data_IF_515225995196
#
_entry.id   IF_515225995196
#
_cell.length_a   1.000
_cell.length_b   1.000
_cell.length_c   1.000
_cell.angle_alpha   90.00
_cell.angle_beta   90.00
_cell.angle_gamma   90.00
#
_symmetry.space_group_name_H-M   'P 1'
#
loop_
_entity.id
_entity.type
_entity.pdbx_description
1 polymer ?
#
# COMPACT_ATOMS: atom_id res chain seq x y z
N UNK A 1 26.51 11.06 5.13
CA UNK A 1 25.34 10.44 4.65
C UNK A 1 23.64 11.34 4.98
N UNK A 2 23.70 11.56 6.30
CA UNK A 2 22.18 12.43 6.94
C UNK A 2 22.51 13.76 5.90
N UNK A 3 23.59 14.60 6.17
CA UNK A 3 23.52 15.70 5.64
C UNK A 3 23.28 15.93 3.68
N UNK A 4 23.46 14.72 3.41
CA UNK A 4 23.38 14.84 1.83
C UNK A 4 22.42 14.27 1.57
N UNK A 5 21.40 13.31 2.15
CA UNK A 5 20.00 13.12 2.28
C UNK A 5 19.02 14.15 2.23
N UNK A 6 19.50 14.85 3.51
CA UNK A 6 18.92 15.92 3.77
C UNK A 6 18.66 17.36 2.62
N UNK A 7 19.81 17.46 2.16
CA UNK A 7 20.08 18.17 0.59
C UNK A 7 19.63 17.91 -0.10
N UNK A 8 19.44 16.61 -0.95
CA UNK A 8 18.65 16.27 -1.74
C UNK A 8 17.16 16.36 -1.95
N UNK A 9 17.02 16.15 -0.36
CA UNK A 9 14.97 16.47 -0.61
C UNK A 9 14.86 17.80 -0.20
N UNK A 10 15.82 18.44 0.66
CA UNK A 10 15.45 20.23 0.66
C UNK A 10 15.93 21.18 -0.85
N UNK A 11 16.62 20.80 -1.41
CA UNK A 11 16.57 21.29 -2.70
C UNK A 11 16.13 20.46 -4.15
N UNK A 12 15.46 19.45 -4.18
CA UNK A 12 14.94 19.20 -4.71
C UNK A 12 13.09 19.49 -5.42
N UNK A 13 13.08 20.00 -6.56
CA UNK A 13 11.93 20.63 -7.03
C UNK A 13 10.89 19.54 -7.18
N UNK A 14 10.70 18.32 -7.66
CA UNK A 14 9.90 17.24 -7.28
C UNK A 14 10.56 16.09 -6.23
N UNK A 15 9.73 15.97 -5.13
CA UNK A 15 10.42 14.97 -3.77
C UNK A 15 11.08 13.94 -4.15
N UNK A 16 12.27 13.23 -3.71
CA UNK A 16 12.89 11.88 -4.46
C UNK A 16 12.09 11.15 -3.62
N UNK A 17 10.75 11.29 -2.82
CA UNK A 17 10.23 9.58 -2.79
C UNK A 17 9.62 8.62 -3.40
N UNK A 18 9.92 7.62 -3.56
CA UNK A 18 9.74 6.40 -4.51
C UNK A 18 8.89 5.64 -3.61
N UNK A 19 7.24 6.19 -3.94
CA UNK A 19 6.04 5.57 -3.02
C UNK A 19 5.44 4.06 -4.19
N UNK A 20 6.03 4.41 -5.33
CA UNK A 20 5.43 2.87 -6.74
C UNK A 20 6.21 1.79 -5.74
N UNK A 21 7.74 1.83 -5.42
CA UNK A 21 8.36 1.04 -5.47
C UNK A 21 7.79 0.76 -3.53
N UNK A 22 7.57 1.21 -3.01
CA UNK A 22 6.50 0.84 -1.56
C UNK A 22 5.38 0.51 -2.16
N UNK A 23 4.40 0.63 -2.63
CA UNK A 23 2.94 0.03 -3.44
C UNK A 23 3.91 -1.62 -3.84
N UNK A 24 4.50 -1.40 -4.52
CA UNK A 24 5.38 -2.88 -5.41
C UNK A 24 5.78 -3.79 -4.21
N UNK A 25 6.71 -3.30 -2.89
CA UNK A 25 6.71 -4.27 -1.79
C UNK A 25 5.83 -4.53 -1.14
N UNK A 26 4.32 -3.64 -1.30
CA UNK A 26 3.25 -4.52 -0.46
C UNK A 26 2.48 -5.60 -1.36
N UNK A 27 2.61 -5.32 -2.49
CA UNK A 27 2.06 -6.36 -3.74
C UNK A 27 3.06 -7.93 -3.60
N UNK A 28 4.87 -7.60 -3.24
CA UNK A 28 5.29 -9.04 -3.02
C UNK A 28 4.82 -9.58 -1.36
N UNK A 29 4.28 -8.80 -0.59
CA UNK A 29 3.86 -9.72 0.57
C UNK A 29 2.61 -9.65 0.45
N UNK A 30 1.93 -9.52 -0.22
CA UNK A 30 0.48 -9.96 -0.36
C UNK A 30 0.20 -11.48 -1.80
N UNK A 31 1.08 -11.40 -2.17
CA UNK A 31 1.71 -12.39 -3.36
C UNK A 31 2.10 -13.54 -2.08
N UNK A 32 2.62 -13.24 -1.20
CA UNK A 32 3.44 -14.04 -0.01
C UNK A 32 2.36 -14.84 0.53
N UNK A 33 0.96 -13.79 0.83
CA UNK A 33 0.25 -14.47 1.61
C UNK A 33 -1.03 -15.55 1.06
N UNK A 34 -0.81 -14.67 -0.60
CA UNK A 34 -1.87 -15.54 -1.67
C UNK A 34 -1.45 -17.29 -1.98
N UNK A 35 0.06 -17.26 -1.80
CA UNK A 35 0.41 -18.42 -2.07
C UNK A 35 0.23 -19.44 -0.89
N UNK A 36 0.43 -18.71 0.56
CA UNK A 36 0.19 -19.51 1.75
C UNK A 36 -1.71 -19.92 1.68
N UNK A 37 -2.27 -19.46 1.21
CA UNK A 37 -3.66 -19.48 0.95
C UNK A 37 -4.13 -20.51 -0.15
N UNK A 38 -3.22 -20.41 -1.05
CA UNK A 38 -3.81 -21.44 -2.60
C UNK A 38 -5.08 -21.12 -3.13
N UNK A 39 -6.07 -21.98 -3.07
CA UNK A 39 -7.07 -22.34 -3.78
C UNK A 39 -8.12 -21.41 -1.92
N UNK A 40 -7.29 -21.54 -1.05
CA UNK A 40 -8.89 -21.39 0.13
C UNK A 40 -9.21 -19.65 0.07
N UNK A 41 -8.24 -18.78 -0.34
CA UNK A 41 -8.63 -17.40 -0.29
C UNK A 41 -7.85 -16.76 -1.56
N UNK A 42 -8.84 -15.99 -2.32
CA UNK A 42 -8.29 -15.04 -3.90
C UNK A 42 -7.97 -13.54 -3.22
N UNK A 43 -6.87 -12.93 -3.24
CA UNK A 43 -6.00 -12.12 -3.22
C UNK A 43 -5.56 -11.48 -4.28
N UNK A 44 -6.56 -11.68 -5.27
CA UNK A 44 -6.36 -10.88 -6.72
C UNK A 44 -6.82 -9.29 -6.42
N UNK A 45 -7.83 -9.32 -6.17
CA UNK A 45 -8.57 -7.95 -5.58
C UNK A 45 -7.84 -6.63 -5.17
N UNK A 46 -7.15 -7.17 -3.79
CA UNK A 46 -5.66 -6.23 -3.84
C UNK A 46 -4.67 -6.29 -4.18
N UNK A 47 -4.16 -7.33 -5.27
CA UNK A 47 -3.27 -7.28 -6.13
C UNK A 47 -3.34 -6.53 -7.30
N UNK A 48 -4.70 -6.71 -8.07
CA UNK A 48 -4.74 -5.67 -9.21
C UNK A 48 -4.83 -4.26 -8.48
N UNK A 49 -5.52 -3.76 -7.17
CA UNK A 49 -5.53 -2.51 -7.07
C UNK A 49 -3.95 -1.99 -6.66
N UNK A 50 -3.24 -2.69 -6.26
CA UNK A 50 -1.62 -2.26 -5.74
C UNK A 50 -0.95 -2.20 -6.63
N UNK A 51 -1.33 -3.16 -8.05
CA UNK A 51 -0.51 -3.08 -8.91
C UNK A 51 -0.81 -1.86 -10.00
N UNK A 52 -2.34 -1.61 -9.94
CA UNK A 52 -2.68 -0.03 -10.66
C UNK A 52 -1.90 1.25 -9.98
N UNK A 53 -1.91 1.09 -8.58
CA UNK A 53 -1.66 2.12 -8.07
C UNK A 53 -0.20 2.41 -8.15
N UNK A 54 0.67 1.04 -7.65
CA UNK A 54 2.18 1.46 -8.63
C UNK A 54 2.11 1.79 -10.21
N UNK A 55 1.46 1.26 -10.81
CA UNK A 55 1.43 2.43 -12.44
C UNK A 55 1.15 3.42 -12.58
N UNK A 56 0.28 4.07 -12.12
CA UNK A 56 -0.30 5.22 -11.39
C UNK A 56 0.76 6.08 -10.87
N UNK A 57 1.22 5.96 -9.64
CA UNK A 57 2.70 6.84 -9.71
C UNK A 57 3.44 7.03 -10.13
N UNK A 58 3.88 5.52 -10.72
CA UNK A 58 5.14 5.93 -11.81
C UNK A 58 4.27 6.94 -12.97
N UNK A 59 3.50 6.69 -13.53
CA UNK A 59 2.73 7.68 -14.32
C UNK A 59 2.91 8.80 -14.21
N UNK A 60 2.16 9.42 -12.46
CA UNK A 60 2.23 10.74 -12.03
C UNK A 60 3.27 10.97 -12.11
N UNK A 61 4.89 10.70 -11.63
CA UNK A 61 5.74 11.22 -10.75
C UNK A 61 6.53 11.33 -12.31
N UNK A 62 6.96 10.78 -13.55
CA UNK A 62 7.33 10.91 -14.68
C UNK A 62 6.44 12.37 -15.44
N UNK A 63 5.14 12.64 -15.07
CA UNK A 63 4.79 13.83 -15.79
C UNK A 63 5.28 14.89 -14.66
N UNK A 64 5.37 14.80 -13.33
CA UNK A 64 5.58 16.32 -12.35
C UNK A 64 6.81 16.45 -12.80
N UNK A 65 8.19 15.18 -12.97
CA UNK A 65 9.46 15.14 -13.51
C UNK A 65 9.65 15.94 -14.89
N UNK A 66 8.55 15.96 -15.85
CA UNK A 66 8.29 16.15 -16.87
C UNK A 66 7.81 18.05 -17.21
N UNK A 67 7.58 18.10 -15.51
CA UNK A 67 7.02 19.62 -15.82
C UNK A 67 5.50 19.75 -16.12
N UNK A 68 4.66 18.73 -16.33
CA UNK A 68 4.00 18.75 -16.74
C UNK A 68 2.28 18.80 -15.82
N UNK A 69 3.15 19.00 -14.70
CA UNK A 69 2.17 18.88 -13.06
C UNK A 69 3.16 20.20 -12.49
N UNK A 70 2.56 21.28 -11.91
CA UNK A 70 3.36 21.98 -10.84
C UNK A 70 4.02 21.28 -9.97
N UNK A 71 4.82 22.19 -9.83
CA UNK A 71 5.79 21.58 -8.05
C UNK A 71 5.33 21.31 -7.05
N UNK A 72 4.38 22.29 -6.29
CA UNK A 72 3.81 22.43 -5.06
C UNK A 72 2.53 21.36 -5.26
N UNK A 73 1.85 21.38 -6.22
CA UNK A 73 0.59 20.29 -6.68
C UNK A 73 1.16 18.61 -6.46
N UNK A 74 2.68 18.62 -6.80
CA UNK A 74 3.36 17.59 -6.75
C UNK A 74 3.45 16.96 -6.01
N UNK A 75 4.25 17.70 -4.77
CA UNK A 75 5.02 17.63 -3.76
C UNK A 75 3.65 16.96 -2.60
N UNK A 76 2.80 18.00 -2.57
CA UNK A 76 1.71 17.85 -1.74
C UNK A 76 0.77 16.45 -1.57
N UNK A 77 1.01 16.05 -3.39
CA UNK A 77 0.67 14.72 -3.67
C UNK A 77 1.44 13.38 -3.21
N UNK A 78 3.04 13.94 -3.40
CA UNK A 78 3.97 12.97 -3.23
C UNK A 78 3.71 12.48 -1.40
N UNK A 79 3.57 13.29 -0.66
CA UNK A 79 3.23 13.91 0.95
C UNK A 79 2.52 13.39 1.15
N UNK A 80 1.10 13.59 0.90
CA UNK A 80 -0.12 12.92 1.38
C UNK A 80 0.11 11.23 1.06
N UNK A 81 0.63 10.91 -0.13
CA UNK A 81 0.57 9.21 -0.64
C UNK A 81 0.98 8.54 0.47
N UNK A 82 2.49 9.66 1.19
CA UNK A 82 3.42 8.75 2.20
C UNK A 82 2.55 7.89 3.66
N UNK A 83 1.39 8.80 3.83
CA UNK A 83 0.19 8.16 4.88
C UNK A 83 -0.17 7.05 4.97
N UNK A 84 -0.50 7.06 3.71
CA UNK A 84 -1.70 5.48 3.10
C UNK A 84 -0.57 4.40 2.73
N UNK A 85 0.19 4.32 2.14
CA UNK A 85 1.23 3.16 1.77
C UNK A 85 1.98 2.94 3.56
N UNK A 86 2.25 3.98 4.27
CA UNK A 86 2.43 3.67 5.64
C UNK A 86 1.46 2.86 6.61
N UNK A 87 0.27 3.30 6.32
CA UNK A 87 -0.95 2.98 6.95
C UNK A 87 -1.33 1.40 6.70
N UNK A 88 -1.17 1.14 5.56
CA UNK A 88 -1.19 0.04 5.02
C UNK A 88 -0.47 -0.82 5.00
N UNK A 89 1.15 -0.67 5.27
CA UNK A 89 1.79 -1.74 5.76
C UNK A 89 2.30 -2.16 7.55
N UNK A 90 2.09 -1.06 8.16
CA UNK A 90 2.05 -1.32 9.27
C UNK A 90 0.98 -1.48 10.68
N UNK A 91 -0.32 -0.65 10.16
CA UNK A 91 -1.70 -0.75 11.09
C UNK A 91 -2.05 -1.76 10.69
N UNK A 92 -2.66 -2.75 12.27
CA UNK A 92 -3.57 -3.90 12.06
C UNK A 92 -5.17 -3.63 12.30
N UNK A 93 -5.12 -2.83 12.88
CA UNK A 93 -6.73 -1.77 13.37
C UNK A 93 -6.74 -0.70 12.57
N UNK A 94 -8.42 0.33 12.64
CA UNK A 94 -8.16 1.46 11.98
C UNK A 94 -7.32 2.32 12.39
N UNK A 95 -7.76 3.29 11.74
CA UNK A 95 -6.64 4.66 11.93
C UNK A 95 -6.71 5.30 12.92
N UNK A 96 -7.51 4.89 14.11
CA UNK A 96 -7.64 5.62 14.78
C UNK A 96 -7.27 4.65 16.11
N UNK A 97 -7.02 3.34 16.28
CA UNK A 97 -6.39 2.12 17.23
C UNK A 97 -5.23 2.41 17.26
N UNK A 98 -5.00 2.27 18.61
CA UNK A 98 -3.95 1.98 19.56
C UNK A 98 -3.34 0.41 18.63
N UNK A 99 -1.88 0.98 18.42
CA UNK A 99 -0.84 -0.51 17.51
C UNK A 99 -0.15 -0.76 18.86
N UNK A 100 -0.23 -2.04 19.65
CA UNK A 100 1.03 -2.26 20.48
C UNK A 100 2.08 -2.75 19.68
N UNK A 101 3.58 -1.93 20.19
CA UNK A 101 4.82 -2.18 19.68
C UNK A 101 5.44 -3.62 19.38
N UNK A 102 4.58 -4.28 18.52
CA UNK A 102 5.21 -5.71 18.89
C UNK A 102 5.82 -5.77 17.73
N UNK A 103 6.78 -6.78 17.46
CA UNK A 103 7.15 -7.00 15.93
C UNK A 103 5.87 -7.65 14.86
N UNK A 104 5.39 -7.11 13.43
CA UNK A 104 4.36 -7.72 13.08
C UNK A 104 4.85 -7.86 11.57
N UNK A 105 4.19 -8.33 11.14
CA UNK A 105 4.32 -9.29 9.76
C UNK A 105 4.21 -7.52 9.28
N UNK A 106 4.23 -7.53 8.03
CA UNK A 106 3.92 -6.43 6.79
C UNK A 106 2.65 -6.89 6.40
N UNK A 107 1.90 -5.62 6.09
CA UNK A 107 0.25 -5.90 5.84
C UNK A 107 -1.20 -6.33 6.44
N UNK A 108 -0.51 -5.94 7.91
CA UNK A 108 -0.72 -7.56 9.62
C UNK A 108 -2.21 -7.98 9.11
N UNK A 109 -3.06 -6.60 8.32
CA UNK A 109 -4.73 -7.27 8.21
C UNK A 109 -5.15 -8.43 7.41
N UNK A 110 -3.56 -8.65 6.62
CA UNK A 110 -4.11 -9.82 5.64
C UNK A 110 -3.00 -10.86 5.94
N UNK A 111 -2.05 -10.94 6.81
CA UNK A 111 -1.09 -11.46 7.49
C UNK A 111 -1.85 -12.88 8.29
N UNK A 112 -3.12 -13.31 8.77
CA UNK A 112 -4.20 -14.21 9.32
C UNK A 112 -3.58 -15.49 8.09
N UNK A 113 -3.51 -14.66 6.64
CA UNK A 113 -3.75 -16.15 5.69
C UNK A 113 -2.77 -16.78 5.86
N UNK A 114 -1.23 -16.36 6.50
CA UNK A 114 -0.49 -17.43 6.67
C UNK A 114 -0.78 -18.88 7.61
N UNK A 115 -1.96 -18.62 8.16
CA UNK A 115 -2.78 -19.94 8.86
C UNK A 115 -3.21 -20.90 7.97
N UNK A 116 -3.82 -20.46 7.05
CA UNK A 116 -4.10 -21.64 6.06
C UNK A 116 -3.63 -22.92 5.89
N UNK A 117 -2.00 -23.28 5.78
CA UNK A 117 -1.82 -24.51 5.76
C UNK A 117 -1.66 -25.00 7.23
N UNK A 118 -2.24 -24.87 8.05
CA UNK A 118 -2.55 -25.63 9.65
C UNK A 118 -3.87 -25.33 10.08
N UNK A 119 -4.74 -24.84 9.58
CA UNK A 119 -6.34 -25.06 10.03
C UNK A 119 -7.32 -26.28 9.24
N UNK A 120 -7.72 -26.64 9.68
CA UNK A 120 -8.89 -27.54 9.46
C UNK A 120 -10.36 -27.63 9.92
N UNK A 121 -11.16 -28.03 8.52
CA UNK A 121 -12.47 -27.90 9.23
C UNK A 121 -13.25 -26.46 9.51
N UNK A 122 -13.99 -26.11 10.46
CA UNK A 122 -14.55 -24.55 10.59
C UNK A 122 -13.87 -23.48 10.76
N UNK A 123 -12.46 -23.78 10.75
CA UNK A 123 -11.97 -22.52 11.17
C UNK A 123 -11.07 -21.69 9.85
N UNK A 124 -10.97 -22.96 9.05
CA UNK A 124 -10.78 -22.44 7.69
C UNK A 124 -11.69 -21.56 7.04
N UNK A 125 -13.36 -21.68 7.32
CA UNK A 125 -14.33 -20.73 6.90
C UNK A 125 -14.14 -19.32 7.83
N UNK A 126 -14.16 -19.70 9.30
CA UNK A 126 -14.05 -18.47 10.11
C UNK A 126 -12.84 -17.67 9.59
N UNK A 127 -11.91 -17.96 9.09
CA UNK A 127 -10.52 -16.97 8.37
C UNK A 127 -10.92 -16.22 6.76
N UNK A 128 -11.79 -17.12 6.16
CA UNK A 128 -12.04 -16.54 4.75
C UNK A 128 -12.51 -15.50 5.36
N UNK A 129 -13.95 -15.93 6.02
CA UNK A 129 -14.89 -14.55 6.97
C UNK A 129 -14.41 -13.00 7.01
N UNK A 130 -13.03 -13.46 8.02
CA UNK A 130 -12.47 -12.47 8.77
C UNK A 130 -11.68 -11.99 7.65
N UNK A 131 -10.86 -12.44 6.52
CA UNK A 131 -9.88 -11.89 5.51
C UNK A 131 -10.87 -11.26 4.84
N UNK A 132 -11.74 -11.77 4.05
CA UNK A 132 -12.93 -11.34 3.07
C UNK A 132 -13.27 -9.34 3.55
N UNK A 133 -13.73 -9.33 4.66
CA UNK A 133 -13.72 -8.47 5.33
C UNK A 133 -12.81 -7.41 5.75
N UNK A 134 -11.77 -7.96 5.45
CA UNK A 134 -10.27 -6.90 6.07
C UNK A 134 -10.12 -6.71 4.15
N UNK A 135 -10.04 -7.38 3.14
CA UNK A 135 -9.62 -7.22 2.45
C UNK A 135 -10.32 -6.23 1.30
N UNK A 136 -11.95 -6.21 1.60
CA UNK A 136 -13.09 -5.26 1.20
C UNK A 136 -12.41 -3.79 1.17
N UNK A 137 -12.03 -3.31 2.87
CA UNK A 137 -11.50 -2.52 3.51
C UNK A 137 -10.11 -2.22 3.32
N UNK A 138 -9.31 -2.73 2.99
CA UNK A 138 -7.68 -2.58 2.21
C UNK A 138 -7.97 -2.11 0.66
N UNK A 139 -8.94 -3.09 -0.06
CA UNK A 139 -9.57 -2.27 -1.14
C UNK A 139 -10.18 -0.93 -1.42
N UNK A 140 -10.66 -0.62 -0.08
CA UNK A 140 -11.52 0.70 -0.68
C UNK A 140 -10.72 1.97 -0.04
N UNK A 141 -9.71 1.59 1.25
CA UNK A 141 -8.13 2.44 1.20
C UNK A 141 -7.01 2.55 0.30
N UNK A 142 -7.41 1.37 -0.95
CA UNK A 142 -6.52 1.42 -1.86
C UNK A 142 -7.20 2.39 -2.65
N UNK A 143 -8.41 2.41 -2.87
CA UNK A 143 -9.05 3.15 -3.99
C UNK A 143 -9.05 4.62 -3.91
N UNK A 144 -9.33 4.58 -2.34
CA UNK A 144 -9.63 6.54 -1.79
C UNK A 144 -7.34 6.68 -2.39
N UNK A 145 -6.85 5.89 -2.11
CA UNK A 145 -5.22 6.37 -2.45
C UNK A 145 -5.30 7.14 -3.80
N UNK A 146 -5.71 6.08 -4.64
CA UNK A 146 -6.55 6.29 -6.52
C UNK A 146 -6.71 7.73 -6.82
N UNK A 147 -7.73 8.36 -5.85
CA UNK A 147 -8.75 9.08 -6.35
C UNK A 147 -7.86 10.54 -5.50
N UNK A 148 -6.69 10.50 -5.22
CA UNK A 148 -6.05 11.63 -4.08
C UNK A 148 -4.78 11.65 -5.49
N UNK A 149 -4.26 10.79 -6.68
CA UNK A 149 -3.83 11.29 -7.61
C UNK A 149 -4.49 12.65 -8.56
N UNK A 150 -3.68 13.46 -8.70
CA UNK A 150 -4.10 14.36 -9.67
C UNK A 150 -3.86 14.17 -10.94
N UNK A 151 -5.22 14.81 -11.99
CA UNK A 151 -5.43 13.85 -13.26
C UNK A 151 -4.14 14.99 -14.00
N UNK A 152 -3.46 13.50 -14.74
CA UNK A 152 -2.21 14.39 -15.64
C UNK A 152 -2.77 15.37 -16.77
N UNK A 153 -3.99 14.96 -17.00
CA UNK A 153 -4.54 15.44 -18.28
C UNK A 153 -5.35 17.17 -18.21
N UNK A 154 -5.35 17.66 -17.07
CA UNK A 154 -5.98 18.58 -16.47
C UNK A 154 -4.90 20.17 -16.78
#
# INVERSE_FOLDING_TARGET
MYAVSLLRVLNAEILPFDHARNARKLTEYVESYDDDAGEQFDFEPTLTELRALASEIDAFQEAAHDGRIDSAVANDAITSRSRVLTRLNLVQRGQFEQNPAVSREPVPRLAPARKFPILEGNDIKFLQVQLKRQQNAVVQELREAHEVIPDIDA
#
